data_IF_721294326574
#
_entry.id   IF_721294326574
#
_cell.length_a   1.000
_cell.length_b   1.000
_cell.length_c   1.000
_cell.angle_alpha   90.00
_cell.angle_beta   90.00
_cell.angle_gamma   90.00
#
_symmetry.space_group_name_H-M   'P 1'
#
loop_
_entity.id
_entity.type
_entity.pdbx_description
1 polymer ?
#
# COMPACT_ATOMS: atom_id res chain seq x y z
N UNK A 1 -44.82 19.69 -13.99
CA UNK A 1 -45.57 18.60 -13.63
C UNK A 1 -45.44 18.34 -12.56
N UNK A 2 -46.74 18.15 -11.68
CA UNK A 2 -46.25 18.35 -10.09
C UNK A 2 -45.46 16.70 -9.52
N UNK A 3 -44.24 16.79 -9.21
CA UNK A 3 -43.44 15.63 -9.07
C UNK A 3 -44.54 14.49 -8.19
N UNK A 4 -44.66 13.42 -8.98
CA UNK A 4 -45.34 11.80 -8.54
C UNK A 4 -44.52 11.39 -7.76
N UNK A 5 -44.16 11.62 -6.68
CA UNK A 5 -43.92 10.32 -5.78
C UNK A 5 -43.23 9.14 -6.29
N UNK A 6 -42.39 9.22 -7.13
CA UNK A 6 -42.05 7.44 -7.63
C UNK A 6 -41.89 6.86 -6.42
N UNK A 7 -43.06 6.21 -5.44
CA UNK A 7 -42.94 4.76 -4.79
C UNK A 7 -42.57 3.47 -5.91
N UNK A 8 -41.45 2.85 -5.69
CA UNK A 8 -41.47 1.46 -6.92
C UNK A 8 -42.61 1.06 -5.88
N UNK A 9 -43.47 0.39 -7.57
CA UNK A 9 -44.16 0.03 -6.97
C UNK A 9 -43.98 -2.00 -7.30
N UNK A 10 -44.02 -2.68 -5.56
CA UNK A 10 -43.81 -3.89 -5.51
C UNK A 10 -44.98 -4.69 -5.80
N UNK A 11 -44.34 -5.28 -6.78
CA UNK A 11 -45.08 -5.94 -8.02
C UNK A 11 -45.92 -7.65 -6.92
N UNK A 12 -44.91 -8.07 -6.54
CA UNK A 12 -44.88 -8.95 -5.65
C UNK A 12 -46.08 -8.98 -4.77
N UNK A 13 -46.26 -7.78 -4.02
CA UNK A 13 -47.04 -7.34 -2.97
C UNK A 13 -48.96 -7.98 -3.69
N UNK A 14 -48.78 -7.02 -5.16
CA UNK A 14 -49.81 -7.01 -5.92
C UNK A 14 -50.39 -8.40 -6.12
N UNK A 15 -49.37 -9.19 -6.63
CA UNK A 15 -49.70 -10.88 -7.26
C UNK A 15 -50.22 -11.55 -5.80
N UNK A 16 -49.56 -11.05 -4.34
CA UNK A 16 -49.92 -11.82 -3.41
C UNK A 16 -51.58 -11.32 -2.60
N UNK A 17 -51.67 -10.33 -3.28
CA UNK A 17 -53.15 -9.29 -3.05
C UNK A 17 -54.39 -10.36 -3.56
N UNK A 18 -54.33 -10.49 -4.82
CA UNK A 18 -54.52 -11.29 -5.67
C UNK A 18 -54.56 -12.91 -5.40
N UNK A 19 -54.32 -13.66 -4.83
CA UNK A 19 -53.98 -14.68 -4.52
C UNK A 19 -53.28 -15.35 -5.85
N UNK A 20 -52.44 -14.90 -5.98
CA UNK A 20 -51.80 -15.38 -7.28
C UNK A 20 -50.15 -15.52 -7.68
N UNK A 21 -49.43 -16.59 -7.97
CA UNK A 21 -47.91 -16.73 -7.85
C UNK A 21 -47.52 -15.29 -8.72
N UNK A 22 -46.20 -14.92 -8.31
CA UNK A 22 -45.66 -13.84 -9.23
C UNK A 22 -45.33 -14.40 -10.78
N UNK A 23 -45.72 -13.52 -11.44
CA UNK A 23 -45.70 -13.85 -13.56
C UNK A 23 -46.86 -14.89 -13.77
N UNK A 24 -47.82 -14.67 -12.94
CA UNK A 24 -49.50 -15.03 -13.47
C UNK A 24 -49.74 -14.40 -14.73
N UNK A 25 -50.34 -15.35 -15.40
CA UNK A 25 -50.66 -14.31 -17.05
C UNK A 25 -51.88 -13.59 -16.35
N UNK A 26 -52.24 -12.56 -17.92
CA UNK A 26 -53.14 -11.67 -17.86
C UNK A 26 -54.44 -12.39 -17.47
N UNK A 27 -54.92 -13.30 -18.14
CA UNK A 27 -55.97 -14.16 -18.20
C UNK A 27 -56.30 -14.62 -16.58
N UNK A 28 -55.31 -15.59 -15.89
CA UNK A 28 -55.08 -15.07 -14.27
C UNK A 28 -55.51 -14.43 -13.35
N UNK A 29 -54.43 -13.32 -13.64
CA UNK A 29 -55.56 -11.72 -13.02
C UNK A 29 -56.71 -11.64 -13.07
N UNK A 30 -57.38 -11.70 -14.36
CA UNK A 30 -58.46 -11.43 -14.65
C UNK A 30 -59.46 -12.15 -13.79
N UNK A 31 -59.01 -13.92 -14.36
CA UNK A 31 -60.03 -14.68 -13.20
C UNK A 31 -60.16 -14.25 -12.26
N UNK A 32 -59.09 -14.49 -11.52
CA UNK A 32 -58.70 -13.99 -9.84
C UNK A 32 -59.50 -13.21 -9.50
N UNK A 33 -59.27 -11.67 -9.98
CA UNK A 33 -60.12 -10.55 -10.17
C UNK A 33 -61.77 -10.82 -9.67
N UNK A 34 -61.99 -11.68 -10.45
CA UNK A 34 -63.61 -11.56 -10.78
C UNK A 34 -63.90 -12.64 -9.64
N UNK A 35 -63.00 -13.43 -9.52
CA UNK A 35 -63.28 -14.46 -7.94
C UNK A 35 -63.70 -13.78 -6.70
N UNK A 36 -62.15 -13.02 -6.85
CA UNK A 36 -62.15 -12.12 -5.44
C UNK A 36 -63.25 -10.70 -4.93
N UNK A 37 -63.60 -10.15 -6.32
CA UNK A 37 -65.02 -9.47 -6.38
C UNK A 37 -66.40 -10.22 -6.10
N UNK A 38 -66.65 -11.03 -6.94
CA UNK A 38 -67.28 -11.73 -6.19
C UNK A 38 -67.67 -11.95 -4.71
N UNK A 39 -66.48 -12.27 -4.05
CA UNK A 39 -66.38 -12.75 -2.79
C UNK A 39 -66.80 -11.53 -2.18
N UNK A 40 -65.72 -10.27 -2.12
CA UNK A 40 -65.85 -9.37 -1.57
C UNK A 40 -66.89 -7.97 -1.85
N UNK A 41 -67.35 -8.25 -2.67
CA UNK A 41 -68.84 -7.67 -3.33
C UNK A 41 -69.51 -6.71 -1.55
N UNK A 42 -70.11 -6.25 -1.83
CA UNK A 42 -70.70 -5.41 -0.47
C UNK A 42 -72.32 -6.12 -0.59
N UNK A 43 -72.94 -6.35 -1.45
CA UNK A 43 -74.23 -6.80 -1.47
C UNK A 43 -74.43 -8.62 -0.94
N UNK A 44 -73.21 -9.16 -1.52
CA UNK A 44 -73.52 -10.48 -1.07
C UNK A 44 -73.56 -10.70 0.92
N UNK A 45 -73.02 -9.69 1.52
CA UNK A 45 -72.94 -9.47 3.01
C UNK A 45 -74.51 -9.24 3.37
N UNK A 46 -75.06 -10.03 4.31
CA UNK A 46 -76.81 -9.87 4.71
C UNK A 46 -77.18 -9.45 5.41
N UNK A 47 -76.24 -9.60 6.19
CA UNK A 47 -76.17 -8.38 7.96
C UNK A 47 -74.87 -8.00 8.59
N UNK A 48 -73.99 -7.24 7.79
CA UNK A 48 -73.01 -6.79 7.91
C UNK A 48 -73.05 -5.80 9.26
N UNK A 49 -71.57 -5.88 10.11
CA UNK A 49 -71.93 -4.29 11.22
C UNK A 49 -70.86 -3.60 10.09
N UNK A 50 -71.47 -2.40 10.74
CA UNK A 50 -70.65 -1.32 10.24
C UNK A 50 -68.90 -1.47 9.79
N UNK A 51 -67.69 -2.22 10.94
CA UNK A 51 -66.86 -2.51 10.55
C UNK A 51 -66.81 -3.65 9.56
N UNK A 52 -67.28 -4.55 9.20
CA UNK A 52 -67.39 -5.37 8.45
C UNK A 52 -67.46 -4.86 6.99
N UNK A 53 -68.17 -3.69 6.73
CA UNK A 53 -68.64 -3.33 5.67
C UNK A 53 -67.27 -2.39 5.03
N UNK A 54 -66.80 -1.40 6.39
CA UNK A 54 -65.63 -0.74 6.11
C UNK A 54 -64.22 -2.30 5.53
N UNK A 55 -64.18 -3.00 6.25
CA UNK A 55 -63.22 -3.88 5.97
C UNK A 55 -63.43 -4.39 4.23
N UNK A 56 -64.68 -5.09 4.46
CA UNK A 56 -64.35 -5.32 2.82
C UNK A 56 -64.34 -4.25 1.77
N UNK A 57 -65.14 -2.88 1.66
CA UNK A 57 -65.10 -2.31 0.84
C UNK A 57 -63.37 -1.84 0.80
N UNK A 58 -62.32 -1.84 2.39
CA UNK A 58 -60.86 -1.52 1.99
C UNK A 58 -60.43 -2.92 1.08
N UNK A 59 -60.60 -3.75 1.51
CA UNK A 59 -60.30 -5.17 0.82
C UNK A 59 -60.53 -4.73 -0.72
N UNK A 60 -61.97 -4.91 -1.20
CA UNK A 60 -62.29 -4.61 -2.71
C UNK A 60 -61.27 -3.41 -3.45
N UNK A 61 -61.41 -2.54 -2.53
CA UNK A 61 -60.30 -1.23 -3.13
C UNK A 61 -59.00 -1.75 -3.61
N UNK A 62 -58.24 -2.61 -2.31
CA UNK A 62 -57.27 -3.14 -2.26
C UNK A 62 -56.77 -4.07 -3.45
N UNK A 63 -58.16 -4.83 -4.00
CA UNK A 63 -58.00 -5.58 -4.54
C UNK A 63 -58.07 -5.08 -5.79
N UNK A 64 -58.86 -4.53 -6.37
CA UNK A 64 -58.91 -3.65 -7.70
C UNK A 64 -57.49 -2.91 -7.91
N UNK A 65 -57.02 -1.82 -6.90
CA UNK A 65 -55.90 -1.40 -7.02
C UNK A 65 -54.80 -2.45 -7.53
N UNK A 66 -54.88 -3.28 -7.40
CA UNK A 66 -53.81 -4.42 -7.43
C UNK A 66 -53.87 -4.43 -9.03
N UNK A 67 -55.26 -4.85 -9.52
CA UNK A 67 -55.89 -5.26 -10.58
C UNK A 67 -54.96 -4.01 -11.60
N UNK A 68 -55.79 -3.23 -11.32
CA UNK A 68 -55.24 -1.98 -12.08
C UNK A 68 -54.02 -1.43 -12.73
N UNK A 69 -53.08 -1.92 -11.15
CA UNK A 69 -51.68 -1.42 -11.07
C UNK A 69 -50.85 -3.05 -12.34
N UNK A 70 -51.32 -3.77 -12.13
CA UNK A 70 -51.50 -5.37 -13.27
C UNK A 70 -51.36 -4.92 -14.65
N UNK A 71 -52.66 -4.87 -14.88
CA UNK A 71 -53.13 -4.38 -15.77
C UNK A 71 -52.13 -3.33 -16.53
N UNK A 72 -52.18 -1.98 -16.29
CA UNK A 72 -51.18 -0.92 -16.89
C UNK A 72 -49.55 -1.27 -17.28
N UNK A 73 -49.09 -2.26 -16.24
CA UNK A 73 -47.71 -2.71 -16.35
C UNK A 73 -47.91 -3.54 -17.60
N UNK A 74 -49.06 -4.62 -17.88
CA UNK A 74 -49.23 -5.10 -18.74
C UNK A 74 -49.04 -4.75 -20.10
N UNK A 75 -49.79 -3.72 -19.94
CA UNK A 75 -50.80 -3.02 -21.43
C UNK A 75 -49.08 -2.04 -21.94
N UNK A 76 -48.05 -1.84 -20.95
CA UNK A 76 -46.83 -1.19 -21.52
C UNK A 76 -45.87 -2.09 -21.92
N UNK A 77 -45.79 -3.55 -21.23
CA UNK A 77 -44.60 -3.93 -21.50
C UNK A 77 -45.16 -5.63 -22.05
N UNK A 78 -46.48 -5.79 -22.09
CA UNK A 78 -46.66 -7.33 -22.46
C UNK A 78 -46.08 -8.58 -22.35
N UNK A 79 -45.83 -8.73 -21.24
CA UNK A 79 -45.04 -9.31 -19.96
C UNK A 79 -45.03 -9.11 -18.47
N UNK A 80 -45.35 -10.62 -17.86
CA UNK A 80 -45.73 -10.69 -16.43
C UNK A 80 -44.57 -9.45 -15.94
N UNK A 81 -44.96 -8.57 -14.56
CA UNK A 81 -44.00 -8.16 -13.55
C UNK A 81 -43.04 -9.11 -13.28
N UNK A 82 -41.54 -8.86 -13.48
CA UNK A 82 -40.32 -10.19 -12.82
C UNK A 82 -40.65 -10.08 -11.46
N UNK A 83 -40.81 -11.01 -10.47
CA UNK A 83 -40.53 -11.24 -9.12
C UNK A 83 -39.46 -10.34 -9.29
N UNK A 84 -38.79 -9.53 -7.99
CA UNK A 84 -37.63 -9.13 -7.18
C UNK A 84 -36.92 -10.22 -6.78
N UNK A 85 -37.83 -11.62 -5.81
CA UNK A 85 -37.28 -13.28 -5.47
C UNK A 85 -36.85 -13.69 -6.43
N UNK A 86 -37.63 -14.02 -7.26
CA UNK A 86 -37.07 -14.89 -8.71
C UNK A 86 -35.75 -13.97 -9.22
N UNK A 87 -35.65 -12.48 -9.69
CA UNK A 87 -34.50 -11.69 -10.25
C UNK A 87 -33.41 -11.76 -9.18
N UNK A 88 -33.47 -12.16 -7.62
CA UNK A 88 -32.55 -12.12 -6.84
C UNK A 88 -31.80 -13.34 -6.95
N UNK A 89 -32.95 -14.41 -6.71
CA UNK A 89 -31.91 -15.75 -7.25
C UNK A 89 -31.61 -16.02 -8.36
N UNK A 90 -31.59 -15.86 -9.56
CA UNK A 90 -31.22 -15.63 -10.93
C UNK A 90 -29.80 -14.90 -10.66
N UNK A 91 -29.91 -13.83 -9.64
CA UNK A 91 -28.19 -13.34 -9.24
C UNK A 91 -27.41 -13.63 -8.68
N UNK A 92 -28.35 -14.46 -7.80
CA UNK A 92 -27.62 -15.30 -6.92
C UNK A 92 -26.52 -16.45 -7.37
N UNK A 93 -27.41 -17.44 -8.20
CA UNK A 93 -27.10 -18.63 -8.90
C UNK A 93 -25.97 -17.67 -10.26
N UNK A 94 -26.03 -16.83 -10.60
CA UNK A 94 -24.94 -16.36 -11.52
C UNK A 94 -23.76 -15.38 -10.80
N UNK A 95 -23.76 -15.34 -9.79
CA UNK A 95 -22.94 -14.77 -8.53
C UNK A 95 -22.23 -16.02 -8.08
N UNK A 96 -22.69 -16.88 -7.74
CA UNK A 96 -22.09 -18.53 -7.15
C UNK A 96 -21.08 -18.75 -8.36
N UNK A 97 -21.84 -18.96 -9.58
CA UNK A 97 -21.04 -19.51 -10.68
C UNK A 97 -19.99 -18.56 -10.80
N UNK A 98 -19.66 -17.23 -10.82
CA UNK A 98 -18.79 -16.39 -11.14
C UNK A 98 -17.47 -16.57 -10.01
N UNK A 99 -18.24 -16.70 -8.65
CA UNK A 99 -17.64 -17.09 -7.58
C UNK A 99 -16.75 -18.60 -7.90
N UNK A 100 -17.25 -19.56 -8.13
CA UNK A 100 -16.69 -20.83 -8.62
C UNK A 100 -15.44 -20.58 -9.75
N UNK A 101 -15.57 -20.02 -10.60
CA UNK A 101 -14.54 -19.49 -11.57
C UNK A 101 -13.81 -18.82 -11.17
N UNK A 102 -13.92 -18.13 -10.23
CA UNK A 102 -12.82 -16.94 -9.89
C UNK A 102 -12.05 -18.22 -9.00
N UNK A 103 -12.50 -18.93 -8.01
CA UNK A 103 -11.53 -20.02 -7.03
C UNK A 103 -10.82 -20.75 -8.42
N UNK A 104 -11.67 -21.61 -9.37
CA UNK A 104 -11.06 -22.46 -10.09
C UNK A 104 -9.32 -21.53 -10.83
N UNK A 105 -9.94 -20.47 -11.27
CA UNK A 105 -8.65 -19.47 -11.67
C UNK A 105 -7.39 -18.94 -10.49
N UNK A 106 -8.11 -19.01 -9.67
CA UNK A 106 -7.07 -19.21 -8.52
C UNK A 106 -6.03 -20.44 -8.05
N UNK A 107 -6.44 -21.45 -8.30
CA UNK A 107 -5.96 -22.50 -8.04
C UNK A 107 -5.29 -22.88 -9.49
N UNK A 108 -5.64 -22.57 -10.29
CA UNK A 108 -4.25 -22.59 -11.30
C UNK A 108 -3.38 -21.68 -11.50
N UNK A 109 -3.52 -20.51 -11.28
CA UNK A 109 -2.43 -19.26 -10.89
C UNK A 109 -1.45 -19.84 -9.89
N UNK A 110 -2.49 -21.09 -8.92
CA UNK A 110 -1.32 -21.29 -7.35
C UNK A 110 -0.40 -22.36 -8.11
N UNK A 111 -1.04 -23.08 -9.10
CA UNK A 111 -0.26 -24.26 -9.74
C UNK A 111 0.80 -23.95 -10.62
N UNK A 112 0.75 -22.60 -10.99
CA UNK A 112 2.03 -22.24 -11.91
C UNK A 112 2.93 -21.35 -10.92
N UNK A 113 2.33 -20.87 -10.30
CA UNK A 113 3.42 -20.20 -9.51
C UNK A 113 4.19 -21.41 -9.08
N UNK A 114 3.85 -22.77 -7.71
CA UNK A 114 4.21 -23.59 -7.49
C UNK A 114 5.27 -24.39 -8.51
N UNK A 115 4.66 -24.58 -9.67
CA UNK A 115 6.11 -24.78 -10.96
C UNK A 115 7.02 -24.07 -11.05
N UNK A 116 7.03 -22.68 -11.40
CA UNK A 116 7.72 -21.75 -11.35
C UNK A 116 8.87 -22.20 -10.33
N UNK A 117 8.42 -22.25 -9.03
CA UNK A 117 8.88 -22.21 -7.91
C UNK A 117 10.09 -23.37 -7.85
N UNK A 118 9.54 -24.80 -8.54
CA UNK A 118 9.95 -25.58 -8.59
C UNK A 118 11.33 -25.63 -9.35
N UNK A 119 10.59 -24.91 -10.86
CA UNK A 119 11.48 -24.69 -12.09
C UNK A 119 12.93 -23.82 -11.19
N UNK A 120 12.86 -22.64 -10.48
CA UNK A 120 13.68 -22.35 -10.04
C UNK A 120 14.70 -22.73 -8.64
N UNK A 121 14.25 -23.66 -8.19
CA UNK A 121 14.98 -24.33 -7.17
C UNK A 121 15.91 -25.61 -7.93
N UNK A 122 15.71 -26.17 -9.29
CA UNK A 122 16.17 -26.47 -9.97
C UNK A 122 17.58 -25.80 -10.88
N UNK A 123 17.07 -24.86 -10.99
CA UNK A 123 18.17 -24.03 -12.05
C UNK A 123 19.50 -23.46 -10.63
N UNK A 124 18.71 -23.48 -9.37
CA UNK A 124 19.86 -23.16 -8.26
C UNK A 124 20.24 -24.21 -8.48
N UNK A 125 20.20 -25.54 -8.30
CA UNK A 125 20.93 -26.93 -8.02
C UNK A 125 21.93 -26.91 -9.24
N UNK A 126 21.25 -26.63 -10.64
CA UNK A 126 22.33 -26.45 -11.46
C UNK A 126 23.11 -25.79 -11.35
N UNK A 127 23.27 -24.44 -11.10
CA UNK A 127 24.15 -23.24 -10.56
C UNK A 127 25.38 -24.22 -10.13
N UNK A 128 25.03 -24.68 -8.70
CA UNK A 128 25.33 -24.92 -8.01
C UNK A 128 26.47 -26.41 -7.97
N UNK A 129 26.25 -27.16 -9.29
CA UNK A 129 26.71 -28.10 -9.71
C UNK A 129 27.94 -27.84 -11.51
N UNK A 130 27.54 -26.79 -11.09
CA UNK A 130 28.35 -25.75 -12.27
C UNK A 130 29.28 -25.19 -11.47
N UNK A 131 28.92 -24.56 -10.54
CA UNK A 131 30.21 -23.74 -9.62
C UNK A 131 30.74 -24.88 -8.95
N UNK A 132 30.38 -26.21 -8.38
CA UNK A 132 31.52 -27.52 -7.69
C UNK A 132 32.45 -27.72 -9.11
N UNK A 133 32.02 -28.17 -10.52
CA UNK A 133 32.48 -28.24 -11.67
C UNK A 133 33.86 -27.61 -11.60
N UNK A 134 33.93 -25.86 -12.05
CA UNK A 134 34.22 -24.80 -11.74
C UNK A 134 35.30 -25.29 -10.82
N UNK A 135 35.23 -25.25 -9.35
CA UNK A 135 36.33 -25.38 -8.68
C UNK A 135 36.86 -26.53 -8.48
N UNK A 136 36.91 -27.75 -8.89
CA UNK A 136 37.05 -28.74 -9.34
C UNK A 136 38.24 -28.77 -10.43
N UNK A 137 38.15 -27.70 -11.55
CA UNK A 137 39.01 -27.56 -12.67
C UNK A 137 39.82 -26.58 -12.19
N UNK A 138 39.34 -25.50 -11.50
CA UNK A 138 40.22 -24.77 -10.97
C UNK A 138 41.64 -25.54 -10.18
N UNK A 139 41.35 -26.57 -9.17
CA UNK A 139 42.75 -27.43 -8.54
C UNK A 139 42.84 -28.03 -9.47
N UNK A 140 42.95 -28.79 -10.74
CA UNK A 140 43.20 -29.18 -11.33
C UNK A 140 44.43 -28.43 -12.13
N UNK A 141 44.05 -27.02 -12.51
CA UNK A 141 44.92 -26.17 -13.04
C UNK A 141 45.93 -25.61 -12.35
N UNK A 142 45.46 -25.34 -10.60
CA UNK A 142 46.21 -24.93 -9.79
C UNK A 142 47.32 -26.18 -9.61
N UNK A 143 46.81 -27.36 -9.58
CA UNK A 143 47.75 -28.46 -9.72
C UNK A 143 48.89 -28.66 -10.77
N UNK A 144 48.20 -28.54 -12.07
CA UNK A 144 49.05 -28.84 -13.10
C UNK A 144 50.20 -27.05 -13.16
N UNK A 145 49.70 -26.23 -13.09
CA UNK A 145 50.63 -25.37 -12.77
C UNK A 145 51.67 -25.29 -11.65
N UNK A 146 51.29 -26.64 -10.31
CA UNK A 146 52.52 -26.45 -9.26
C UNK A 146 53.18 -27.40 -9.92
N UNK A 147 52.70 -27.72 -10.59
CA UNK A 147 53.86 -29.25 -11.52
C UNK A 147 54.84 -28.41 -12.56
N UNK A 148 54.27 -27.92 -13.02
CA UNK A 148 55.12 -26.41 -14.20
C UNK A 148 56.20 -26.19 -14.02
N UNK A 149 55.71 -25.08 -12.38
CA UNK A 149 56.41 -24.43 -11.48
C UNK A 149 57.56 -25.12 -11.06
N UNK A 150 57.27 -26.49 -10.07
CA UNK A 150 58.45 -27.08 -9.87
C UNK A 150 59.19 -27.61 -11.18
N UNK A 151 59.03 -27.74 -12.07
CA UNK A 151 59.98 -28.24 -13.46
C UNK A 151 60.51 -27.08 -13.86
N UNK A 152 59.93 -26.15 -13.27
CA UNK A 152 61.07 -24.96 -13.82
C UNK A 152 62.12 -24.63 -12.45
N UNK A 153 63.98 -24.64 -13.37
CA UNK A 153 64.47 -24.28 -12.45
C UNK A 153 64.53 -23.00 -11.92
N UNK A 154 64.72 -22.71 -10.68
CA UNK A 154 64.57 -21.28 -10.00
C UNK A 154 65.46 -20.69 -10.21
N UNK A 155 65.00 -18.84 -10.69
CA UNK A 155 65.96 -17.69 -10.67
C UNK A 155 65.54 -17.12 -9.24
N UNK A 156 66.56 -16.15 -8.98
CA UNK A 156 66.20 -15.58 -7.66
C UNK A 156 65.47 -14.31 -7.77
N UNK A 157 64.32 -14.00 -7.84
CA UNK A 157 63.48 -12.87 -7.70
C UNK A 157 63.14 -12.33 -6.59
N UNK A 158 63.75 -10.95 -5.95
CA UNK A 158 63.51 -10.34 -4.64
C UNK A 158 62.33 -10.24 -4.60
N UNK A 159 62.08 -10.29 -3.14
CA UNK A 159 60.43 -9.62 -2.32
C UNK A 159 60.44 -8.16 -2.69
N UNK A 160 59.26 -7.47 -3.38
CA UNK A 160 59.07 -6.20 -2.76
C UNK A 160 57.25 -5.89 -2.35
N UNK A 161 57.39 -5.73 -1.11
CA UNK A 161 56.39 -5.01 -0.64
C UNK A 161 55.76 -4.29 -1.28
N UNK A 162 54.18 -4.43 -0.49
CA UNK A 162 52.98 -3.32 -0.77
C UNK A 162 51.62 -4.16 0.09
N UNK A 163 51.22 -4.21 1.15
CA UNK A 163 50.36 -4.37 1.65
C UNK A 163 49.83 -3.43 2.90
N UNK A 164 49.58 -2.23 2.79
CA UNK A 164 48.74 -1.46 3.13
C UNK A 164 47.53 -0.69 2.36
N UNK A 165 46.82 -0.53 2.48
CA UNK A 165 45.74 0.28 2.05
C UNK A 165 43.92 -0.41 2.42
N UNK A 166 43.77 -1.56 2.18
CA UNK A 166 42.34 -2.09 2.30
C UNK A 166 41.45 -1.95 3.78
N UNK A 167 42.12 -1.05 4.77
CA UNK A 167 41.38 -1.45 5.95
C UNK A 167 40.17 -0.50 6.17
N UNK A 168 39.97 0.51 5.19
CA UNK A 168 38.69 1.50 5.66
C UNK A 168 37.51 1.41 4.37
N UNK A 169 37.89 0.04 3.91
CA UNK A 169 35.87 -0.03 3.06
C UNK A 169 36.01 -0.95 4.36
N UNK A 170 35.58 -1.58 5.64
CA UNK A 170 34.83 -2.32 6.15
C UNK A 170 34.41 -1.99 7.16
N UNK A 171 33.59 -0.69 7.02
CA UNK A 171 33.10 -0.08 8.29
C UNK A 171 31.12 0.12 7.64
N UNK A 172 30.85 -0.12 6.35
CA UNK A 172 29.46 -0.33 5.73
C UNK A 172 28.83 -1.94 6.65
N UNK A 173 29.92 -2.48 6.46
CA UNK A 173 29.07 -4.05 6.66
C UNK A 173 27.96 -4.21 7.08
N UNK A 174 27.70 -4.09 8.13
CA UNK A 174 26.75 -4.40 8.80
C UNK A 174 24.92 -3.77 8.43
N UNK A 175 25.22 -2.84 8.28
CA UNK A 175 24.16 -2.25 7.73
C UNK A 175 24.15 -2.37 6.23
N UNK A 176 24.70 -2.00 5.55
CA UNK A 176 24.57 -2.01 4.07
C UNK A 176 24.63 -3.99 3.67
N UNK A 177 24.79 -4.73 4.59
CA UNK A 177 24.22 -6.25 4.84
C UNK A 177 22.45 -6.25 4.44
N UNK A 178 22.48 -5.70 5.94
CA UNK A 178 21.03 -5.64 6.70
C UNK A 178 20.00 -4.77 5.19
N UNK A 179 20.14 -3.58 4.52
CA UNK A 179 19.77 -3.56 3.94
C UNK A 179 19.71 -4.09 2.38
N UNK A 180 20.71 -4.58 2.26
CA UNK A 180 20.92 -5.34 0.58
C UNK A 180 19.72 -6.41 0.95
N UNK A 181 19.72 -7.12 2.14
CA UNK A 181 18.46 -8.36 2.41
C UNK A 181 16.94 -7.66 2.36
N UNK A 182 16.93 -6.35 2.44
CA UNK A 182 15.63 -5.90 2.44
C UNK A 182 15.39 -5.63 1.65
N UNK A 183 16.15 -5.40 0.16
CA UNK A 183 16.40 -5.10 -1.14
C UNK A 183 15.29 -5.83 -2.27
N UNK A 184 15.04 -6.96 -1.69
CA UNK A 184 14.16 -7.99 -2.39
C UNK A 184 12.40 -7.20 -2.23
N UNK A 185 11.78 -6.55 -2.41
CA UNK A 185 10.48 -5.79 -2.52
C UNK A 185 9.48 -7.20 -1.73
N UNK A 186 9.71 -7.98 -1.80
CA UNK A 186 8.75 -9.41 -1.81
C UNK A 186 9.10 -9.70 -0.35
N UNK A 187 10.71 -9.80 0.14
CA UNK A 187 10.90 -10.25 1.76
C UNK A 187 10.77 -9.04 2.59
N UNK A 188 11.32 -8.07 1.97
CA UNK A 188 11.59 -6.95 2.86
C UNK A 188 10.37 -6.54 3.51
N UNK A 189 8.96 -6.30 3.45
CA UNK A 189 8.11 -6.18 3.85
C UNK A 189 8.21 -6.96 5.66
N UNK A 190 8.13 -8.72 4.90
CA UNK A 190 7.94 -9.72 6.22
C UNK A 190 8.90 -9.32 7.05
N UNK A 191 10.09 -8.98 6.77
CA UNK A 191 11.49 -8.94 7.68
C UNK A 191 10.80 -7.45 8.73
N UNK A 192 10.74 -6.27 8.12
CA UNK A 192 10.12 -5.14 8.61
C UNK A 192 8.67 -5.39 9.31
N UNK A 193 8.33 -6.67 9.33
CA UNK A 193 7.18 -6.67 9.77
C UNK A 193 7.43 -7.78 10.93
N UNK A 194 8.61 -9.15 11.18
CA UNK A 194 8.89 -9.36 11.89
C UNK A 194 9.80 -8.76 13.14
N UNK A 195 10.40 -7.89 12.33
CA UNK A 195 11.06 -6.85 13.03
C UNK A 195 10.53 -5.80 13.97
N UNK A 196 9.66 -5.05 13.26
CA UNK A 196 8.53 -4.45 14.19
C UNK A 196 7.42 -5.05 14.76
N UNK A 197 6.97 -6.43 15.27
CA UNK A 197 6.66 -7.09 15.79
C UNK A 197 7.57 -7.77 17.26
N UNK A 198 8.67 -7.69 16.94
CA UNK A 198 9.79 -8.41 17.93
C UNK A 198 10.11 -6.85 18.89
N UNK A 199 10.12 -5.89 18.19
CA UNK A 199 10.61 -4.56 18.63
C UNK A 199 9.08 -4.09 19.40
N UNK A 200 8.19 -4.32 19.54
CA UNK A 200 6.78 -4.34 20.01
C UNK A 200 6.52 -5.32 21.24
N UNK A 201 7.14 -6.60 20.92
CA UNK A 201 7.53 -6.88 22.46
C UNK A 201 8.51 -6.85 23.18
N UNK A 202 9.50 -6.49 22.90
CA UNK A 202 10.62 -6.00 23.45
C UNK A 202 9.98 -4.65 24.51
N UNK A 203 9.40 -3.43 24.19
CA UNK A 203 8.70 -2.84 24.22
C UNK A 203 7.85 -2.78 25.42
N UNK A 204 6.78 -3.71 25.39
CA UNK A 204 6.27 -4.20 25.96
C UNK A 204 6.98 -4.96 27.59
N UNK A 205 7.80 -5.61 27.63
CA UNK A 205 8.60 -6.71 28.77
C UNK A 205 9.27 -5.29 29.02
N UNK A 206 9.88 -4.38 28.45
CA UNK A 206 10.77 -3.21 29.35
C UNK A 206 9.47 -2.55 29.74
N UNK A 207 8.66 -1.94 29.10
CA UNK A 207 7.38 -1.39 29.71
C UNK A 207 7.31 -1.99 30.95
N UNK A 208 6.76 -3.20 31.01
CA UNK A 208 5.95 -3.82 32.31
C UNK A 208 7.22 -4.53 32.67
N UNK A 209 8.00 -3.96 33.33
CA UNK A 209 9.33 -3.96 33.77
C UNK A 209 9.52 -2.69 34.60
N UNK A 210 9.35 -2.05 33.90
CA UNK A 210 9.82 -0.49 34.68
C UNK A 210 8.24 -0.05 35.32
N UNK A 211 7.46 -0.50 34.68
CA UNK A 211 6.00 0.05 35.52
C UNK A 211 5.98 -1.08 36.71
N UNK A 212 6.32 -2.37 36.89
CA UNK A 212 6.67 -3.24 37.88
C UNK A 212 7.29 -2.75 39.21
N UNK A 213 8.77 -2.39 38.92
CA UNK A 213 9.89 -1.68 39.63
C UNK A 213 9.47 -0.57 40.26
N UNK A 214 8.92 0.55 39.30
CA UNK A 214 9.06 1.62 39.89
C UNK A 214 7.45 1.52 40.75
N UNK A 215 6.47 1.09 40.73
CA UNK A 215 5.34 0.74 41.30
C UNK A 215 4.69 -0.09 42.30
N UNK A 216 5.99 -1.23 42.44
CA UNK A 216 5.90 -2.10 43.45
C UNK A 216 5.41 -1.71 44.93
N UNK A 217 5.96 -0.99 45.10
CA UNK A 217 5.46 -0.18 46.62
C UNK A 217 3.65 0.24 46.66
N UNK A 218 3.83 0.71 45.91
CA UNK A 218 2.15 1.56 45.49
C UNK A 218 1.22 1.04 44.97
N UNK A 219 1.75 -0.37 44.25
CA UNK A 219 0.63 -1.41 43.22
C UNK A 219 0.20 -2.64 44.64
N UNK A 220 0.14 -2.24 45.91
CA UNK A 220 -0.78 -2.56 47.19
C UNK A 220 -2.14 -2.31 47.17
N UNK A 221 -2.27 -1.13 46.64
CA UNK A 221 -3.28 -0.05 46.66
C UNK A 221 -4.46 -0.19 45.59
N UNK A 222 -5.45 -0.05 45.38
CA UNK A 222 -6.16 -0.19 43.87
C UNK A 222 -6.13 0.87 43.62
N UNK A 223 -6.08 2.46 43.77
CA UNK A 223 -5.43 3.10 42.82
C UNK A 223 -4.22 3.07 42.08
N UNK A 224 -3.19 2.82 42.71
CA UNK A 224 -1.79 1.97 42.49
C UNK A 224 -1.93 1.16 41.07
N UNK A 225 -2.73 0.18 41.23
CA UNK A 225 -2.92 -1.16 40.06
C UNK A 225 -3.34 0.10 38.93
N UNK A 226 -4.26 0.88 39.47
CA UNK A 226 -4.72 1.61 38.10
C UNK A 226 -3.52 2.50 37.33
N UNK A 227 -2.69 3.02 38.31
CA UNK A 227 -1.29 4.08 37.89
C UNK A 227 -0.72 3.09 36.77
N UNK A 228 -0.13 1.99 37.81
CA UNK A 228 0.61 0.93 36.51
C UNK A 228 0.34 0.83 35.61
N UNK A 229 -1.49 0.45 35.26
CA UNK A 229 -1.69 -0.07 34.48
C UNK A 229 -1.72 1.05 33.79
N UNK A 230 -2.15 2.66 33.54
CA UNK A 230 -1.96 3.74 32.30
C UNK A 230 -0.54 4.12 32.17
N UNK A 231 0.75 3.98 33.42
CA UNK A 231 2.17 4.57 32.80
C UNK A 231 2.64 3.19 31.87
N UNK A 232 2.16 1.88 32.23
CA UNK A 232 2.84 0.60 31.14
C UNK A 232 1.81 0.76 29.70
N UNK A 233 0.31 1.15 29.59
CA UNK A 233 0.20 1.80 28.06
C UNK A 233 0.76 3.03 27.66
N UNK A 234 1.06 3.99 28.59
CA UNK A 234 1.76 5.10 27.88
C UNK A 234 2.99 4.58 27.53
N UNK A 235 3.95 3.80 28.15
CA UNK A 235 4.94 3.45 27.69
C UNK A 235 5.06 2.52 26.33
N UNK A 236 4.28 2.18 26.86
CA UNK A 236 4.10 1.03 25.60
C UNK A 236 3.53 1.71 24.22
N UNK A 237 2.58 2.88 24.36
CA UNK A 237 2.40 3.66 23.17
C UNK A 237 3.63 4.49 22.71
N UNK A 238 4.20 4.74 23.49
CA UNK A 238 5.35 5.69 23.00
C UNK A 238 6.02 4.75 22.81
N UNK A 239 6.83 4.02 22.95
CA UNK A 239 7.62 3.26 22.63
C UNK A 239 7.20 2.51 20.99
N UNK A 240 6.16 2.20 21.07
CA UNK A 240 5.27 1.79 19.73
C UNK A 240 5.87 2.81 18.79
N UNK A 241 5.25 4.42 19.29
CA UNK A 241 5.39 5.44 18.12
C UNK A 241 6.68 5.72 17.88
N UNK A 242 7.60 5.67 18.54
CA UNK A 242 8.88 6.39 18.35
C UNK A 242 9.45 5.10 17.61
N UNK A 243 9.50 3.78 17.79
CA UNK A 243 9.72 2.71 16.68
C UNK A 243 9.21 2.94 15.69
N UNK A 244 7.94 2.80 15.67
CA UNK A 244 7.38 2.47 14.20
C UNK A 244 8.01 4.21 13.06
N UNK A 245 7.76 4.99 13.93
CA UNK A 245 8.54 6.50 13.41
C UNK A 245 10.18 6.49 12.75
N UNK A 246 10.97 5.98 13.55
CA UNK A 246 12.06 5.62 13.72
C UNK A 246 12.56 4.82 12.44
N UNK A 247 11.38 3.34 12.12
CA UNK A 247 11.66 2.07 10.96
C UNK A 247 11.19 2.99 10.05
N UNK A 248 10.00 3.93 9.47
CA UNK A 248 9.84 4.71 8.65
C UNK A 248 10.41 5.73 8.12
N UNK A 249 11.18 6.57 9.38
CA UNK A 249 12.02 7.52 8.71
C UNK A 249 13.51 6.99 8.29
N UNK A 250 14.10 5.79 8.35
CA UNK A 250 15.13 4.92 8.09
C UNK A 250 14.93 4.50 6.85
N UNK A 251 13.34 4.15 6.41
CA UNK A 251 13.01 3.44 5.45
C UNK A 251 12.94 4.70 4.40
N UNK A 252 12.69 5.62 4.27
CA UNK A 252 12.31 6.81 4.17
C UNK A 252 13.00 7.36 3.17
N UNK A 253 14.44 7.75 4.07
CA UNK A 253 15.51 8.13 4.08
C UNK A 253 16.48 6.86 2.65
N UNK A 254 16.25 5.87 3.42
CA UNK A 254 16.79 4.84 2.51
C UNK A 254 16.65 4.91 0.83
N UNK A 255 14.95 4.83 1.13
CA UNK A 255 14.70 5.24 -0.22
C UNK A 255 15.10 6.39 -0.97
N UNK A 256 14.73 7.33 -0.18
CA UNK A 256 15.70 8.79 -0.95
C UNK A 256 17.27 8.54 -1.18
N UNK A 257 18.36 7.46 -0.29
CA UNK A 257 19.54 7.41 -0.77
C UNK A 257 19.66 6.94 -2.03
N UNK A 258 18.53 5.80 -2.33
CA UNK A 258 18.56 4.93 -3.48
C UNK A 258 18.18 5.26 -4.71
N UNK A 259 17.10 6.90 -4.68
CA UNK A 259 17.01 7.93 -5.67
C UNK A 259 18.24 8.36 -6.34
N UNK A 260 19.43 8.43 -5.34
CA UNK A 260 20.43 8.56 -5.90
C UNK A 260 21.34 8.02 -6.90
N UNK A 261 20.33 6.94 -7.55
CA UNK A 261 21.01 6.30 -8.70
C UNK A 261 21.11 7.35 -9.60
N UNK A 262 22.15 6.76 -10.53
CA UNK A 262 22.13 8.00 -11.92
C UNK A 262 20.58 8.01 -12.39
N UNK A 263 19.93 8.64 -12.60
CA UNK A 263 18.38 8.86 -13.22
C UNK A 263 18.78 9.99 -14.75
N UNK A 264 18.78 9.11 -16.31
CA UNK A 264 18.45 10.06 -17.11
C UNK A 264 17.32 10.93 -17.53
N UNK A 265 17.80 12.69 -17.16
CA UNK A 265 17.15 13.19 -17.43
C UNK A 265 16.82 14.03 -18.68
N UNK A 266 15.79 13.91 -19.26
CA UNK A 266 15.90 14.49 -20.98
C UNK A 266 15.34 15.95 -20.81
N UNK A 267 16.52 16.65 -20.25
CA UNK A 267 16.95 17.91 -19.95
C UNK A 267 18.30 18.17 -20.07
N UNK A 268 18.84 19.49 -20.85
CA UNK A 268 20.14 20.08 -20.61
C UNK A 268 20.48 20.34 -19.66
N UNK A 269 21.61 20.26 -19.03
CA UNK A 269 22.41 20.81 -17.32
C UNK A 269 21.53 22.09 -17.10
N UNK A 270 21.64 22.88 -17.80
CA UNK A 270 21.06 24.31 -17.06
C UNK A 270 20.01 24.56 -17.30
N UNK A 271 19.08 23.57 -17.51
CA UNK A 271 17.27 23.46 -17.69
C UNK A 271 17.33 22.82 -16.22
N UNK A 272 17.75 21.56 -16.29
CA UNK A 272 18.20 20.51 -14.85
C UNK A 272 18.38 21.69 -13.95
N UNK A 273 19.26 22.20 -13.83
CA UNK A 273 19.81 23.12 -12.56
C UNK A 273 18.91 24.52 -12.55
N UNK A 274 18.07 24.69 -13.33
CA UNK A 274 17.14 25.65 -12.96
C UNK A 274 15.62 24.98 -11.68
N UNK A 275 15.57 24.08 -12.90
CA UNK A 275 14.72 23.10 -11.94
C UNK A 275 14.59 22.60 -10.88
N UNK A 276 16.47 21.98 -10.16
CA UNK A 276 16.26 21.84 -9.10
C UNK A 276 15.98 22.92 -8.54
N UNK A 277 16.98 24.14 -8.38
CA UNK A 277 17.11 25.82 -7.73
C UNK A 277 15.45 25.58 -7.70
N UNK A 278 14.41 25.78 -8.29
CA UNK A 278 13.05 26.31 -8.18
C UNK A 278 12.46 24.78 -7.25
N UNK A 279 12.68 23.60 -7.48
CA UNK A 279 12.08 22.46 -6.50
C UNK A 279 12.74 23.14 -4.87
N UNK A 280 13.34 23.27 -4.55
CA UNK A 280 14.21 23.79 -3.60
C UNK A 280 14.00 24.92 -3.06
N UNK A 281 14.03 26.23 -3.96
CA UNK A 281 13.33 27.37 -3.63
C UNK A 281 11.50 27.12 -3.13
N UNK A 282 11.01 26.50 -3.39
CA UNK A 282 9.67 26.33 -3.07
C UNK A 282 9.08 25.71 -1.88
N UNK A 283 8.31 26.84 -0.79
CA UNK A 283 8.47 27.00 0.24
C UNK A 283 8.07 26.08 1.11
N UNK A 284 9.27 25.20 1.94
CA UNK A 284 8.78 23.78 2.54
C UNK A 284 7.37 24.04 3.61
N UNK A 285 6.87 22.91 3.67
CA UNK A 285 5.50 23.21 4.81
C UNK A 285 6.68 22.67 5.88
N UNK A 286 6.14 23.31 6.93
CA UNK A 286 6.65 23.29 8.78
C UNK A 286 7.69 24.45 8.98
N UNK A 287 8.02 25.00 8.08
CA UNK A 287 9.03 26.26 8.35
C UNK A 287 10.34 25.44 7.97
N UNK A 288 10.74 25.15 7.25
CA UNK A 288 11.90 24.41 6.38
C UNK A 288 12.53 25.81 5.59
N UNK A 289 13.48 25.66 5.54
CA UNK A 289 14.34 26.82 4.64
C UNK A 289 15.36 26.45 4.09
N UNK A 290 15.91 25.63 2.71
CA UNK A 290 16.47 25.69 1.85
C UNK A 290 17.75 26.47 1.53
N UNK A 291 18.79 26.83 2.15
CA UNK A 291 19.67 27.31 1.31
C UNK A 291 21.00 26.85 0.64
N UNK A 292 21.21 26.87 -0.23
CA UNK A 292 22.59 26.56 -1.33
C UNK A 292 23.74 27.10 -0.56
N UNK A 293 24.49 25.88 -0.25
CA UNK A 293 25.49 26.10 0.29
C UNK A 293 26.98 26.56 -0.82
N UNK A 294 26.87 25.32 -1.90
CA UNK A 294 27.86 25.44 -2.38
C UNK A 294 27.66 25.10 -3.78
N UNK A 295 27.70 25.49 -5.13
CA UNK A 295 27.77 25.67 -6.59
C UNK A 295 28.85 25.41 -6.93
N UNK A 296 29.17 24.13 -7.66
CA UNK A 296 30.19 24.45 -8.63
C UNK A 296 30.07 23.46 -10.02
N UNK A 297 30.24 24.32 -11.09
CA UNK A 297 29.99 24.28 -12.07
C UNK A 297 31.53 24.16 -13.20
N UNK A 298 31.46 23.04 -13.96
CA UNK A 298 32.51 23.26 -14.37
C UNK A 298 32.59 24.28 -15.50
N UNK A 299 33.39 24.26 -16.41
CA UNK A 299 34.11 25.71 -16.93
C UNK A 299 33.21 25.77 -18.45
N UNK A 300 32.90 24.17 -18.97
CA UNK A 300 31.88 23.99 -19.94
C UNK A 300 31.06 23.36 -19.79
N UNK A 301 30.22 23.65 -18.54
CA UNK A 301 28.82 23.65 -18.58
C UNK A 301 28.16 22.11 -18.38
N UNK A 302 28.98 21.12 -18.89
CA UNK A 302 28.60 19.92 -18.89
C UNK A 302 28.19 19.11 -17.64
N UNK A 303 29.14 19.59 -16.31
CA UNK A 303 28.56 19.29 -14.98
C UNK A 303 28.56 20.32 -14.19
N UNK A 304 27.64 19.81 -13.26
CA UNK A 304 27.85 20.49 -12.00
C UNK A 304 27.47 20.07 -11.04
N UNK A 305 27.85 20.04 -9.34
CA UNK A 305 28.02 19.98 -8.43
C UNK A 305 26.58 20.97 -7.54
N UNK A 306 26.07 20.50 -6.89
CA UNK A 306 25.02 21.73 -5.93
C UNK A 306 24.80 20.81 -4.97
N UNK A 307 25.63 21.97 -3.64
CA UNK A 307 25.08 21.07 -1.86
C UNK A 307 24.25 22.23 -1.84
N UNK A 308 22.80 22.37 -1.09
CA UNK A 308 21.69 22.12 -0.51
C UNK A 308 21.86 21.99 0.44
N UNK A 309 21.59 23.15 1.84
CA UNK A 309 21.19 22.72 3.57
C UNK A 309 20.02 23.02 3.85
N UNK A 310 18.80 21.99 4.09
CA UNK A 310 17.91 22.49 5.33
C UNK A 310 18.21 22.96 6.28
N UNK A 311 17.68 24.08 6.58
CA UNK A 311 17.49 24.15 8.24
C UNK A 311 16.54 24.04 8.50
N UNK A 312 15.85 23.57 9.84
CA UNK A 312 14.30 23.18 10.25
C UNK A 312 14.30 23.81 11.78
N UNK A 313 13.13 24.66 11.87
CA UNK A 313 13.27 25.33 13.13
C UNK A 313 11.73 25.08 14.10
N UNK A 314 11.25 23.65 14.25
CA UNK A 314 10.22 23.64 15.01
C UNK A 314 10.00 24.18 16.29
N UNK A 315 9.06 25.75 15.70
CA UNK A 315 8.89 26.63 16.74
C UNK A 315 9.72 27.77 17.11
N UNK A 316 9.07 29.17 16.50
CA UNK A 316 9.49 30.23 16.80
C UNK A 316 10.62 30.60 17.52
N UNK A 317 10.72 29.54 18.33
CA UNK A 317 11.63 29.88 19.59
C UNK A 317 13.58 29.96 19.14
N UNK A 318 13.46 31.17 18.43
CA UNK A 318 15.21 31.55 18.20
C UNK A 318 16.34 31.02 19.37
N UNK A 319 16.91 30.50 18.65
CA UNK A 319 18.10 29.90 19.63
C UNK A 319 18.74 28.57 19.12
N UNK A 320 18.31 26.94 19.63
CA UNK A 320 19.39 26.54 19.51
C UNK A 320 19.52 25.22 19.58
N UNK A 321 18.47 24.64 18.21
CA UNK A 321 19.04 23.87 17.56
C UNK A 321 18.44 23.42 16.23
N UNK A 322 19.28 24.04 15.27
CA UNK A 322 18.97 23.76 13.57
C UNK A 322 19.51 22.42 13.22
N UNK A 323 18.35 21.81 12.84
CA UNK A 323 18.84 20.35 12.50
C UNK A 323 19.00 20.50 10.96
N UNK A 324 20.03 19.96 10.37
CA UNK A 324 20.33 20.10 8.79
C UNK A 324 20.17 18.90 8.33
N UNK A 325 19.12 18.99 7.28
CA UNK A 325 19.09 18.18 6.10
C UNK A 325 20.04 18.68 4.96
N UNK A 326 21.20 17.55 4.78
CA UNK A 326 21.78 18.34 3.14
C UNK A 326 21.52 17.36 2.36
N UNK A 327 21.41 18.10 0.81
CA UNK A 327 20.81 17.60 -0.17
C UNK A 327 22.30 17.97 -1.10
N UNK A 328 22.57 16.94 -1.47
CA UNK A 328 23.57 16.95 -2.90
C UNK A 328 23.05 16.20 -4.39
N UNK A 329 23.43 17.21 -5.21
CA UNK A 329 23.05 17.07 -6.26
C UNK A 329 24.47 17.52 -7.18
N UNK A 330 25.05 15.83 -8.26
CA UNK A 330 25.32 16.18 -9.14
C UNK A 330 25.07 15.61 -10.45
N UNK A 331 25.12 16.66 -11.65
CA UNK A 331 24.54 15.90 -12.72
C UNK A 331 25.82 16.23 -13.16
N UNK A 332 25.81 15.34 -14.95
CA UNK A 332 26.26 15.39 -15.48
C UNK A 332 25.98 15.22 -17.04
N UNK A 333 26.37 16.30 -18.42
CA UNK A 333 25.47 16.16 -19.84
C UNK A 333 26.25 14.33 -20.23
N UNK A 334 25.01 13.56 -20.66
CA UNK A 334 25.84 12.57 -21.38
C UNK A 334 25.08 12.79 -22.95
N UNK A 335 24.43 13.68 -23.67
CA UNK A 335 24.49 14.11 -24.72
C UNK A 335 23.91 15.39 -24.59
N UNK A 336 23.52 15.63 -25.84
CA UNK A 336 22.95 17.14 -26.14
C UNK A 336 21.59 17.53 -25.46
N UNK A 337 21.08 16.84 -25.39
CA UNK A 337 19.64 16.94 -24.11
C UNK A 337 19.66 15.82 -23.37
N UNK A 338 20.53 15.56 -22.86
CA UNK A 338 20.60 14.23 -21.44
C UNK A 338 21.37 14.62 -20.83
N UNK A 339 20.90 14.38 -19.31
CA UNK A 339 21.89 15.24 -17.85
C UNK A 339 21.39 13.92 -17.33
N UNK A 340 22.80 12.90 -16.94
CA UNK A 340 22.38 12.05 -15.96
C UNK A 340 22.81 13.14 -14.34
N UNK A 341 21.15 12.43 -13.65
CA UNK A 341 21.50 13.38 -12.52
C UNK A 341 21.75 12.06 -11.54
N UNK A 342 22.37 12.50 -10.24
CA UNK A 342 22.31 11.91 -8.87
C UNK A 342 22.57 12.96 -7.88
N UNK A 343 21.52 12.44 -7.24
CA UNK A 343 20.97 13.08 -5.85
C UNK A 343 21.38 12.50 -4.57
N UNK A 344 22.08 12.86 -3.44
CA UNK A 344 22.18 11.98 -2.25
C UNK A 344 21.29 13.07 -1.51
N UNK A 345 20.64 12.37 0.08
CA UNK A 345 20.39 12.79 1.06
C UNK A 345 20.70 12.32 2.39
N UNK A 346 21.50 13.49 3.06
CA UNK A 346 22.19 13.31 4.02
C UNK A 346 21.72 14.35 5.42
N UNK A 347 21.31 13.56 6.46
CA UNK A 347 20.17 13.80 7.45
C UNK A 347 21.11 13.80 9.06
N UNK A 348 21.60 14.77 9.62
CA UNK A 348 22.00 15.59 11.02
C UNK A 348 20.94 15.43 11.71
N UNK A 349 19.96 14.59 12.49
CA UNK A 349 19.45 14.79 12.77
C UNK A 349 18.76 13.92 14.19
N UNK A 350 18.49 14.72 15.35
CA UNK A 350 18.29 13.37 16.33
C UNK A 350 16.91 12.26 15.84
N UNK A 351 17.19 11.33 16.47
CA UNK A 351 15.48 10.10 16.52
C UNK A 351 14.92 10.68 16.26
N UNK A 352 14.26 11.70 17.16
CA UNK A 352 12.77 12.06 17.28
C UNK A 352 12.16 13.00 16.05
N UNK A 353 13.39 13.56 15.34
CA UNK A 353 13.63 14.52 14.21
C UNK A 353 13.82 13.64 12.90
N UNK A 354 14.03 12.37 12.69
CA UNK A 354 13.74 11.47 11.78
C UNK A 354 12.67 11.49 11.10
N UNK A 355 11.35 11.60 11.68
CA UNK A 355 10.34 11.36 11.04
C UNK A 355 10.05 12.99 9.68
N UNK A 356 10.01 14.06 10.88
CA UNK A 356 9.89 15.07 10.05
C UNK A 356 10.94 15.56 8.81
N UNK A 357 12.34 15.18 9.19
CA UNK A 357 12.89 15.24 7.67
C UNK A 357 12.90 14.11 7.09
N UNK A 358 12.09 12.95 6.94
CA UNK A 358 11.86 11.99 6.19
C UNK A 358 10.47 12.18 5.14
N UNK A 359 9.92 13.28 5.91
CA UNK A 359 8.66 13.70 5.47
C UNK A 359 9.40 14.72 4.34
N UNK A 360 9.96 15.99 4.75
CA UNK A 360 10.29 17.03 3.82
C UNK A 360 11.26 16.48 2.56
N UNK A 361 12.10 15.41 2.85
CA UNK A 361 12.71 14.36 1.65
C UNK A 361 12.28 14.27 0.76
N UNK A 362 10.84 13.13 1.18
CA UNK A 362 10.07 12.28 0.06
C UNK A 362 9.32 13.64 -0.59
N UNK A 363 8.94 15.07 0.22
CA UNK A 363 8.27 15.87 -0.25
C UNK A 363 8.88 16.29 -1.50
N UNK A 364 10.22 17.09 -1.26
CA UNK A 364 11.71 17.28 -2.07
C UNK A 364 11.67 16.84 -3.17
N UNK A 365 11.43 15.13 -3.47
CA UNK A 365 11.58 14.07 -3.77
C UNK A 365 10.69 13.90 -5.12
N UNK A 366 9.65 14.24 -4.18
CA UNK A 366 8.25 13.90 -5.00
C UNK A 366 8.08 15.48 -6.40
N UNK A 367 8.44 16.67 -6.05
CA UNK A 367 8.63 17.51 -6.35
C UNK A 367 10.17 17.52 -7.58
N UNK A 368 10.86 16.95 -7.32
CA UNK A 368 11.82 16.70 -8.19
C UNK A 368 11.62 15.82 -9.48
N UNK A 369 11.29 14.72 -8.68
CA UNK A 369 10.47 13.80 -9.84
C UNK A 369 9.32 14.02 -10.95
N UNK A 370 8.14 15.12 -10.65
CA UNK A 370 7.62 15.92 -11.06
C UNK A 370 8.04 17.25 -11.88
N UNK A 371 8.92 17.66 -11.69
CA UNK A 371 9.61 18.86 -12.55
C UNK A 371 10.37 18.32 -13.39
N UNK A 372 11.00 16.96 -12.84
CA UNK A 372 11.89 17.04 -13.98
C UNK A 372 11.73 15.90 -14.68
N UNK A 373 10.69 14.71 -14.31
CA UNK A 373 9.78 13.70 -15.32
C UNK A 373 8.87 14.02 -16.07
N UNK A 374 8.16 15.17 -16.00
CA UNK A 374 7.24 15.26 -16.88
C UNK A 374 7.58 16.14 -17.98
N UNK A 375 7.61 15.04 -19.49
CA UNK A 375 8.05 16.08 -20.56
C UNK A 375 7.01 16.92 -21.32
N UNK A 376 7.20 17.77 -21.67
CA UNK A 376 6.60 19.38 -21.60
C UNK A 376 6.47 19.24 -23.33
#
# INVERSE_FOLDING_TARGET
MPGRDYRPVDYDRLYYRLDLEPGASEADIKHHYRHLAQILHPDKWRHPTAASMRWADDQFKRVKEARELLEAYWSVHHAPPVSRSALSVAQAEALHAQMQALLAQRERVRAELDGLRAERTRTLDELQRMRTERDSLHGELTGLRGEADAAQPRKPHAATESQTDDLHARSGGVRDFLFAKFDDPSRGWLLTLSASVFACVVIFVVAHWIAGLLLAPIARFELGRWLTHILQWALVAGGVVLTFGWGWSQRTLYRAARAGREHPVALPADETRLRVSAALRHEAHYGAEWSIESYEAAPDETQFTLRAVMRFSPGSQTGMRRHMVAFRCRAQTTGAAQTALVYDFSVAAPTWWLVPAARVVRDLRKRLDADLGAPR
#
